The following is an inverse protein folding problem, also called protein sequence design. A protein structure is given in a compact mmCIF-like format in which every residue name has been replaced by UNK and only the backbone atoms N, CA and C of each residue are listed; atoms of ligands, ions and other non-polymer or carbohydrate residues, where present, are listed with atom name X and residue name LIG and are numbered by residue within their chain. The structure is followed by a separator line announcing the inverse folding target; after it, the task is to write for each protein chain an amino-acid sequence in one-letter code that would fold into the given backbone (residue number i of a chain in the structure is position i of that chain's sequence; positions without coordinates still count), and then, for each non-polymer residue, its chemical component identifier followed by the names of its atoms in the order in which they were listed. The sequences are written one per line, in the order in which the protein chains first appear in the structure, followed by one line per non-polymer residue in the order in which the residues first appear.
data_IF_017893995705
#
_entry.id   IF_017893995705
#
_cell.length_a   1.000
_cell.length_b   1.000
_cell.length_c   1.000
_cell.angle_alpha   90.00
_cell.angle_beta   90.00
_cell.angle_gamma   90.00
#
_symmetry.space_group_name_H-M   'P 1'
#
loop_
_entity.id
_entity.type
_entity.pdbx_description
1 polymer ?
#
# COMPACT_ATOMS: atom_id res chain seq x y z
N UNK A 1 -14.34 -6.54 6.69
CA UNK A 1 -15.26 -5.94 6.67
C UNK A 1 -15.01 -4.53 7.51
N UNK A 2 -15.26 -4.91 9.19
CA UNK A 2 -15.22 -3.96 10.35
C UNK A 2 -13.80 -3.29 10.60
N UNK A 3 -12.34 -4.27 10.10
CA UNK A 3 -11.28 -4.16 10.78
C UNK A 3 -10.54 -3.08 10.10
N UNK A 4 -11.16 -3.17 8.72
CA UNK A 4 -9.63 -2.14 7.70
C UNK A 4 -10.85 -0.44 7.90
N UNK A 5 -11.92 -0.36 7.49
CA UNK A 5 -12.66 0.76 7.48
C UNK A 5 -12.26 0.92 9.12
N UNK A 6 -12.04 0.49 10.03
CA UNK A 6 -11.92 1.18 11.77
C UNK A 6 -10.51 1.59 11.51
N UNK A 7 -9.81 0.99 10.91
CA UNK A 7 -7.96 1.19 10.48
C UNK A 7 -8.27 2.90 10.08
N UNK A 8 -8.72 2.94 8.87
CA UNK A 8 -8.85 4.35 8.12
C UNK A 8 -9.65 5.38 8.65
N UNK A 9 -10.59 5.38 9.46
CA UNK A 9 -10.99 5.77 10.97
C UNK A 9 -10.22 6.46 12.01
N UNK A 10 -9.70 5.50 12.51
CA UNK A 10 -8.73 5.78 13.38
C UNK A 10 -7.73 6.96 13.08
N UNK A 11 -7.68 7.23 11.70
CA UNK A 11 -6.31 7.27 11.77
C UNK A 11 -6.96 8.77 10.95
N UNK A 12 -8.13 8.80 11.00
CA UNK A 12 -8.45 10.80 10.50
C UNK A 12 -8.48 10.38 8.68
N UNK A 13 -8.53 9.68 7.99
CA UNK A 13 -8.28 9.39 6.87
C UNK A 13 -9.59 9.57 6.33
N UNK A 14 -9.68 10.47 5.05
CA UNK A 14 -11.37 10.37 4.55
C UNK A 14 -11.33 9.18 3.57
N UNK A 15 -10.87 7.97 3.58
CA UNK A 15 -11.09 7.05 2.55
C UNK A 15 -12.05 5.91 2.99
N UNK A 16 -12.12 5.24 1.93
CA UNK A 16 -13.16 3.75 2.34
C UNK A 16 -12.71 2.63 1.85
N UNK A 17 -12.78 2.27 2.19
CA UNK A 17 -11.83 -0.03 2.10
C UNK A 17 -13.79 -0.34 0.93
N UNK A 18 -13.11 -0.72 -0.19
CA UNK A 18 -13.89 -1.42 -0.94
C UNK A 18 -13.27 -3.04 -1.30
N UNK A 19 -14.62 -4.03 -0.62
CA UNK A 19 -14.19 -5.43 -0.75
C UNK A 19 -14.62 -5.59 -2.20
N UNK A 20 -12.87 -5.96 -3.16
CA UNK A 20 -13.01 -6.28 -4.37
C UNK A 20 -13.37 -7.34 -4.64
N UNK A 21 -13.99 -8.47 -3.75
CA UNK A 21 -14.11 -9.75 -4.07
C UNK A 21 -13.13 -10.55 -4.20
N UNK A 22 -11.92 -10.15 -3.56
CA UNK A 22 -10.69 -10.92 -4.43
C UNK A 22 -10.31 -11.86 -2.59
N UNK A 23 -10.35 -12.72 -2.71
CA UNK A 23 -9.75 -13.67 -0.92
C UNK A 23 -8.35 -13.15 -1.20
N UNK A 24 -7.76 -13.10 0.00
CA UNK A 24 -6.26 -12.98 0.21
C UNK A 24 -6.05 -14.74 -0.14
N UNK A 25 -6.33 -15.70 -0.24
CA UNK A 25 -5.93 -16.79 -0.99
C UNK A 25 -5.80 -16.88 -2.47
N UNK A 26 -6.88 -16.17 -3.27
CA UNK A 26 -6.84 -16.00 -4.57
C UNK A 26 -5.24 -15.01 -4.67
N UNK A 27 -4.92 -14.13 -3.87
CA UNK A 27 -3.52 -13.33 -4.24
C UNK A 27 -2.69 -14.27 -3.51
N UNK A 28 -1.82 -15.07 -2.83
CA UNK A 28 -0.84 -15.61 -2.27
C UNK A 28 -1.04 -17.07 -3.37
N UNK A 29 -2.06 -17.21 -4.38
CA UNK A 29 -1.94 -18.42 -5.04
C UNK A 29 -0.56 -18.40 -6.21
N UNK A 30 -0.89 -16.51 -6.27
CA UNK A 30 -0.21 -16.04 -7.16
C UNK A 30 1.61 -15.97 -6.49
N UNK A 31 2.16 -16.43 -5.43
CA UNK A 31 3.16 -16.43 -4.75
C UNK A 31 3.93 -18.10 -4.82
N UNK A 32 4.62 -18.06 -4.91
CA UNK A 32 5.46 -19.08 -4.86
C UNK A 32 7.24 -19.07 -3.97
N UNK A 33 7.40 -19.92 -2.84
CA UNK A 33 8.57 -19.90 -2.70
C UNK A 33 9.21 -21.39 -3.69
N UNK A 34 10.74 -20.91 -4.62
CA UNK A 34 10.73 -21.70 -5.07
C UNK A 34 11.83 -22.96 -4.91
N UNK A 35 12.44 -22.71 -3.26
CA UNK A 35 13.69 -23.24 -2.92
C UNK A 35 13.20 -23.78 -1.31
N UNK A 36 12.11 -23.32 -0.75
CA UNK A 36 11.68 -23.50 0.61
C UNK A 36 11.21 -22.52 1.87
N UNK A 37 11.30 -22.95 3.18
CA UNK A 37 10.65 -21.51 4.14
C UNK A 37 11.79 -20.97 3.75
N UNK A 38 12.16 -19.36 3.97
CA UNK A 38 13.46 -18.74 4.02
C UNK A 38 13.37 -17.71 2.53
N UNK A 39 13.42 -18.06 1.53
CA UNK A 39 12.95 -18.04 0.75
C UNK A 39 12.46 -16.67 -0.09
N UNK A 40 12.92 -15.42 -1.09
CA UNK A 40 11.82 -14.66 -1.40
C UNK A 40 10.74 -15.82 -2.59
N UNK A 41 9.66 -14.82 -1.95
CA UNK A 41 8.47 -14.99 -3.34
C UNK A 41 9.08 -14.56 -4.64
N UNK A 42 8.49 -15.38 -5.55
CA UNK A 42 8.69 -15.00 -6.39
C UNK A 42 7.33 -15.35 -7.41
N UNK A 43 6.56 -14.13 -7.79
CA UNK A 43 5.80 -13.57 -8.67
C UNK A 43 5.18 -14.89 -9.91
N UNK A 44 4.33 -15.30 -10.15
CA UNK A 44 4.01 -16.68 -11.15
C UNK A 44 2.70 -15.80 -12.21
N UNK A 45 3.06 -14.51 -12.36
CA UNK A 45 2.48 -13.87 -13.57
C UNK A 45 3.57 -13.56 -14.74
N UNK A 46 2.86 -13.82 -15.52
CA UNK A 46 3.19 -13.99 -17.18
C UNK A 46 4.40 -13.00 -16.96
N UNK A 47 5.53 -12.85 -17.28
CA UNK A 47 6.37 -11.71 -18.09
C UNK A 47 6.80 -11.15 -16.81
N UNK A 48 6.72 -11.47 -15.50
CA UNK A 48 6.59 -10.94 -13.98
C UNK A 48 8.18 -12.09 -13.28
N UNK A 49 8.94 -10.74 -13.45
CA UNK A 49 10.41 -11.74 -12.78
C UNK A 49 10.77 -11.15 -11.78
N UNK A 50 9.61 -10.63 -11.03
CA UNK A 50 9.86 -9.90 -9.16
C UNK A 50 10.09 -11.21 -8.37
N UNK A 51 11.38 -10.44 -7.41
CA UNK A 51 11.79 -11.44 -5.99
C UNK A 51 11.28 -10.73 -5.09
N UNK A 52 10.79 -10.81 -3.86
CA UNK A 52 9.82 -10.32 -2.85
C UNK A 52 10.50 -10.70 -1.92
N UNK A 53 11.24 -10.33 -1.12
CA UNK A 53 11.63 -11.29 0.22
C UNK A 53 10.70 -10.87 1.66
N UNK A 54 9.63 -10.06 1.34
CA UNK A 54 8.46 -10.10 2.26
C UNK A 54 6.95 -10.05 1.88
N UNK A 55 6.25 -10.94 2.77
CA UNK A 55 5.06 -11.36 2.26
C UNK A 55 3.88 -10.16 1.83
N UNK A 56 3.79 -9.36 3.31
CA UNK A 56 3.50 -8.52 2.72
C UNK A 56 3.56 -7.59 1.15
N UNK A 57 4.74 -7.32 0.82
CA UNK A 57 5.15 -6.73 -0.11
C UNK A 57 4.78 -7.32 -1.29
N UNK A 58 5.40 -9.13 -1.26
CA UNK A 58 4.62 -9.75 -2.12
C UNK A 58 2.99 -9.53 -3.05
N UNK A 59 2.33 -9.67 -1.67
CA UNK A 59 0.50 -9.65 -1.85
C UNK A 59 0.39 -8.44 -2.30
N UNK A 60 1.20 -7.31 -2.05
CA UNK A 60 0.38 -6.21 -2.53
C UNK A 60 1.14 -5.87 -4.31
N UNK A 61 2.18 -6.25 -4.14
CA UNK A 61 2.55 -6.44 -5.87
C UNK A 61 1.74 -7.59 -6.85
N UNK A 62 1.23 -8.35 -6.25
CA UNK A 62 -0.09 -9.34 -6.99
C UNK A 62 -1.22 -8.73 -6.84
N UNK A 63 -1.42 -7.38 -5.85
CA UNK A 63 -2.79 -6.86 -6.29
C UNK A 63 -2.51 -5.40 -7.06
N UNK A 64 -1.58 -5.23 -7.92
CA UNK A 64 -1.03 -4.66 -8.95
C UNK A 64 -1.73 -5.42 -9.89
N UNK A 65 -1.24 -6.57 -10.06
CA UNK A 65 -1.62 -7.24 -11.14
C UNK A 65 -3.22 -7.62 -11.24
N UNK A 66 -3.99 -7.86 -10.51
CA UNK A 66 -5.51 -7.98 -10.02
C UNK A 66 -5.98 -6.86 -9.96
N UNK A 67 -5.57 -5.95 -10.11
CA UNK A 67 -6.30 -4.35 -10.03
C UNK A 67 -6.71 -4.04 -8.65
N UNK A 68 -6.36 -5.01 -7.69
CA UNK A 68 -6.85 -5.16 -6.19
C UNK A 68 -6.75 -3.71 -5.18
N UNK A 69 -7.36 -2.78 -5.39
CA UNK A 69 -7.11 -1.41 -4.84
C UNK A 69 -8.47 -1.31 -4.00
N UNK A 70 -7.83 -1.66 -2.35
CA UNK A 70 -9.04 -1.70 -1.85
C UNK A 70 -9.44 -0.14 -1.11
N UNK A 71 -8.42 0.21 -1.22
CA UNK A 71 -8.56 1.52 -0.45
C UNK A 71 -8.99 3.31 -1.40
N UNK A 72 -10.12 3.46 -1.36
CA UNK A 72 -10.55 4.36 -2.19
C UNK A 72 -10.60 5.76 -1.39
N UNK A 73 -9.77 7.16 -1.73
CA UNK A 73 -9.70 8.42 -1.27
C UNK A 73 -10.98 8.66 -2.12
N UNK A 74 -11.71 9.67 -0.67
CA UNK A 74 -13.47 10.03 -1.00
C UNK A 74 -12.89 11.08 -1.90
N UNK A 75 -11.97 12.33 -1.44
CA UNK A 75 -12.04 13.49 -2.09
C UNK A 75 -11.89 13.41 -3.69
N UNK A 76 -10.78 12.38 -4.17
CA UNK A 76 -10.14 12.27 -5.47
C UNK A 76 -10.62 11.53 -6.23
N UNK A 77 -11.28 9.85 -5.39
CA UNK A 77 -11.38 8.74 -5.81
C UNK A 77 -10.41 7.81 -6.37
N UNK A 78 -8.99 8.19 -5.75
CA UNK A 78 -7.76 7.49 -5.84
C UNK A 78 -7.79 6.53 -5.05
N UNK A 79 -7.68 5.55 -5.79
CA UNK A 79 -7.56 3.94 -5.51
C UNK A 79 -6.15 3.26 -5.25
N UNK A 80 -5.89 2.96 -4.02
CA UNK A 80 -4.85 2.09 -3.57
C UNK A 80 -4.77 0.93 -2.78
N UNK A 81 -4.19 -0.22 -3.08
CA UNK A 81 -3.75 -1.82 -2.55
C UNK A 81 -3.24 -1.35 -1.29
N UNK A 82 -2.80 -0.51 -0.55
CA UNK A 82 -2.67 0.01 0.78
C UNK A 82 -2.70 0.85 1.37
N UNK A 83 -3.20 0.25 2.87
CA UNK A 83 -3.32 1.66 4.13
C UNK A 83 -2.61 2.80 3.62
N UNK A 84 -1.37 2.11 4.05
CA UNK A 84 -0.41 3.40 4.35
C UNK A 84 0.22 4.27 2.92
N UNK A 85 -0.39 4.05 1.74
CA UNK A 85 -0.26 4.44 0.89
C UNK A 85 -1.60 5.79 0.81
N UNK A 86 -2.58 4.67 0.75
CA UNK A 86 -3.56 5.78 1.32
C UNK A 86 -3.26 7.10 2.53
N UNK A 87 -2.87 6.87 3.40
CA UNK A 87 -2.41 7.83 4.49
C UNK A 87 -1.39 8.42 3.92
N UNK A 88 -0.33 8.10 3.63
CA UNK A 88 0.41 9.10 2.81
C UNK A 88 0.00 9.72 1.38
N UNK A 89 -1.19 9.42 0.80
CA UNK A 89 -1.61 10.32 -0.34
C UNK A 89 -2.74 11.22 0.80
N UNK A 90 -3.32 10.94 1.36
CA UNK A 90 -4.18 12.28 2.01
C UNK A 90 -3.74 13.62 2.75
N UNK A 91 -2.22 13.14 3.36
CA UNK A 91 -1.41 14.24 3.65
C UNK A 91 -1.21 15.57 2.17
N UNK A 92 -1.72 14.91 1.09
CA UNK A 92 -2.04 15.99 -0.40
C UNK A 92 -3.27 16.31 0.02
N UNK A 93 -4.19 16.14 0.23
CA UNK A 93 -5.35 17.06 0.84
C UNK A 93 -5.34 18.16 1.97
N UNK A 94 -4.67 17.67 3.07
CA UNK A 94 -4.76 18.27 4.35
C UNK A 94 -3.89 19.77 4.46
N UNK A 95 -2.40 19.36 3.58
CA UNK A 95 -1.41 20.04 3.12
C UNK A 95 -0.52 19.95 4.61
N UNK A 96 -0.69 19.04 5.68
CA UNK A 96 0.07 18.36 6.76
C UNK A 96 1.40 18.43 6.17
N UNK A 97 2.54 18.82 7.07
CA UNK A 97 3.89 18.62 6.55
C UNK A 97 4.66 18.11 8.12
N UNK A 98 4.62 17.06 8.21
CA UNK A 98 5.18 16.70 9.78
C UNK A 98 6.33 16.23 9.75
N UNK A 99 7.10 16.42 8.46
CA UNK A 99 8.69 16.28 8.69
C UNK A 99 9.43 18.04 8.51
N UNK A 100 10.06 18.17 9.62
CA UNK A 100 10.53 19.59 9.68
C UNK A 100 12.31 19.89 9.51
N UNK A 101 12.92 20.26 8.58
CA UNK A 101 14.15 20.46 8.31
C UNK A 101 14.41 21.55 9.10
N UNK A 102 16.06 21.29 10.00
CA UNK A 102 16.62 22.33 10.51
C UNK A 102 16.33 23.58 9.85
N UNK A 103 16.55 23.83 8.71
CA UNK A 103 16.40 24.85 7.50
C UNK A 103 15.23 25.47 7.88
N UNK A 104 14.28 25.05 8.93
CA UNK A 104 12.97 25.56 8.75
C UNK A 104 11.93 25.36 7.91
N UNK A 105 12.24 23.93 6.42
CA UNK A 105 11.37 23.98 5.39
C UNK A 105 11.02 22.22 5.83
N UNK A 106 9.50 22.42 5.67
CA UNK A 106 8.69 21.27 6.21
C UNK A 106 8.08 20.58 5.05
N UNK A 107 7.92 19.24 5.09
CA UNK A 107 7.59 18.30 3.98
C UNK A 107 6.62 17.43 4.61
N UNK A 108 5.61 17.24 3.54
CA UNK A 108 4.87 16.04 3.72
C UNK A 108 5.21 14.56 4.04
N UNK A 109 6.43 14.00 3.96
CA UNK A 109 7.21 12.83 4.14
C UNK A 109 8.55 12.92 4.42
N UNK A 110 9.07 12.49 5.61
CA UNK A 110 10.63 11.90 5.97
C UNK A 110 11.61 11.64 4.34
N UNK A 111 11.51 11.00 3.68
CA UNK A 111 12.32 10.45 2.48
C UNK A 111 12.17 11.52 1.83
N UNK A 112 11.13 12.61 1.42
CA UNK A 112 11.33 14.13 1.09
C UNK A 112 12.15 15.11 1.46
N UNK A 113 12.36 14.77 2.68
CA UNK A 113 13.08 15.35 4.19
C UNK A 113 14.71 15.02 3.72
N UNK A 114 14.89 14.24 3.75
CA UNK A 114 16.03 13.55 3.36
C UNK A 114 16.54 13.28 2.29
N UNK A 115 16.26 13.84 1.22
CA UNK A 115 16.72 14.20 -0.07
C UNK A 115 16.98 15.67 -0.15
N UNK A 116 16.15 16.75 1.12
CA UNK A 116 16.17 18.05 0.71
C UNK A 116 17.57 18.27 1.30
#
# INVERSE_FOLDING_TARGET
MCQEQAALDAAGIDATYIDTGISEEQINSWLVHPTGKGDAYRCKWDGCNQKINRKENARSHVQNHLDDRRFRCNPCGKRFNRLHDTKRHHLTHTNERPAVCPCGKTFARADALTRH
#
